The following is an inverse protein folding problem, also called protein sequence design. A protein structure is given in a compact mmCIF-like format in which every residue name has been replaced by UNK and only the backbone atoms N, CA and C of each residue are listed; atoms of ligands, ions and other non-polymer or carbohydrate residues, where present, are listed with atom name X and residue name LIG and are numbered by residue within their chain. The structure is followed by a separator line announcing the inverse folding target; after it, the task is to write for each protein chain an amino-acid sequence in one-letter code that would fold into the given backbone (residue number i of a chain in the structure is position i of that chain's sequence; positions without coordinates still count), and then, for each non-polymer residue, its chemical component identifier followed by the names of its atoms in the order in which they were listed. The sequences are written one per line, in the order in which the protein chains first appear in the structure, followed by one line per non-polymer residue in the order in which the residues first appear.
data_IF_973865308980
#
_entry.id   IF_973865308980
#
_cell.length_a   1.000
_cell.length_b   1.000
_cell.length_c   1.000
_cell.angle_alpha   90.00
_cell.angle_beta   90.00
_cell.angle_gamma   90.00
#
_symmetry.space_group_name_H-M   'P 1'
#
loop_
_entity.id
_entity.type
_entity.pdbx_description
1 polymer ?
#
# COMPACT_ATOMS: atom_id res chain seq x y z
N UNK A 1 11.34 7.79 15.43
CA UNK A 1 12.24 8.12 13.80
C UNK A 1 11.40 8.72 12.74
N UNK A 2 11.50 9.82 13.06
CA UNK A 2 11.41 10.89 11.67
C UNK A 2 12.70 10.70 10.43
N UNK A 3 11.71 9.75 9.20
CA UNK A 3 12.65 10.07 8.05
C UNK A 3 11.99 8.71 7.19
N UNK A 4 11.03 7.68 7.74
CA UNK A 4 10.95 6.29 7.15
C UNK A 4 9.42 6.28 6.34
N UNK A 5 9.01 7.40 6.92
CA UNK A 5 7.38 7.32 6.49
C UNK A 5 7.53 7.14 4.67
N UNK A 6 6.38 5.85 4.59
CA UNK A 6 5.84 6.21 2.67
C UNK A 6 4.85 7.44 2.47
N UNK A 7 5.35 8.62 1.60
CA UNK A 7 5.51 9.86 0.98
C UNK A 7 4.80 9.67 -0.40
N UNK A 8 4.34 10.32 -0.96
CA UNK A 8 3.75 10.28 -2.34
C UNK A 8 4.86 10.69 -3.23
N UNK A 9 6.05 11.12 -2.83
CA UNK A 9 7.16 11.30 -3.29
C UNK A 9 7.85 9.66 -3.81
N UNK A 10 7.22 8.90 -3.21
CA UNK A 10 7.53 7.40 -4.47
C UNK A 10 7.02 6.73 -5.32
N UNK A 11 5.42 7.65 -5.46
CA UNK A 11 5.12 7.04 -6.17
C UNK A 11 5.11 7.65 -7.73
N UNK A 12 4.64 7.43 -9.14
CA UNK A 12 4.34 7.55 -10.02
C UNK A 12 5.85 8.33 -10.67
N UNK A 13 7.00 7.98 -10.26
CA UNK A 13 8.05 8.53 -10.59
C UNK A 13 9.08 7.54 -11.23
N UNK A 14 9.95 7.91 -12.37
CA UNK A 14 10.75 6.71 -12.82
C UNK A 14 11.66 6.63 -11.78
N UNK A 15 11.73 5.34 -12.02
CA UNK A 15 12.83 4.26 -11.03
C UNK A 15 14.28 4.95 -11.18
N UNK A 16 14.83 5.74 -11.97
CA UNK A 16 15.81 5.73 -12.52
C UNK A 16 16.41 7.30 -11.88
N UNK A 17 15.11 8.26 -11.55
CA UNK A 17 14.97 9.25 -10.84
C UNK A 17 16.18 9.45 -9.30
N UNK A 18 17.07 10.23 -9.16
CA UNK A 18 17.79 10.08 -8.16
C UNK A 18 16.98 10.49 -6.81
N UNK A 19 16.24 10.90 -7.37
CA UNK A 19 15.43 11.90 -5.60
C UNK A 19 14.61 10.64 -5.51
N UNK A 20 14.22 10.12 -6.35
CA UNK A 20 12.79 8.94 -6.48
C UNK A 20 14.18 7.77 -5.52
N UNK A 21 15.52 7.14 -5.87
CA UNK A 21 16.68 6.51 -5.40
C UNK A 21 16.86 6.98 -3.99
N UNK A 22 17.11 7.80 -3.63
CA UNK A 22 17.32 8.14 -2.27
C UNK A 22 16.39 8.20 -1.12
N UNK A 23 15.17 8.19 -1.65
CA UNK A 23 13.89 8.69 -1.22
C UNK A 23 13.61 7.24 -0.41
N UNK A 24 13.46 6.27 -1.56
CA UNK A 24 13.36 4.58 -1.54
C UNK A 24 14.39 3.73 -0.29
N UNK A 25 15.86 4.50 -0.64
CA UNK A 25 16.86 4.16 0.01
C UNK A 25 16.37 4.57 1.28
N UNK A 26 15.84 6.19 1.56
CA UNK A 26 16.11 6.23 3.15
C UNK A 26 14.74 5.89 3.98
N UNK A 27 13.52 5.37 3.28
CA UNK A 27 12.53 4.81 3.86
C UNK A 27 12.57 3.19 4.12
N UNK A 28 13.15 2.35 3.18
CA UNK A 28 13.29 0.88 3.04
C UNK A 28 14.55 0.56 3.28
N UNK A 29 15.46 1.84 3.76
CA UNK A 29 17.03 0.79 3.71
C UNK A 29 17.92 0.07 2.63
N UNK A 30 17.23 -0.17 1.77
CA UNK A 30 17.56 -0.90 0.51
C UNK A 30 17.90 -0.24 -0.84
N UNK A 31 18.36 -0.30 -1.62
CA UNK A 31 18.44 0.33 -2.81
C UNK A 31 17.52 -0.59 -3.60
N UNK A 32 16.50 0.11 -4.47
CA UNK A 32 15.86 -0.10 -5.89
C UNK A 32 16.09 -0.96 -6.34
N UNK A 33 17.88 -0.86 -6.84
CA UNK A 33 18.23 -1.63 -7.67
C UNK A 33 18.72 -3.17 -7.20
N UNK A 34 18.92 -3.42 -5.85
CA UNK A 34 18.63 -4.65 -4.36
C UNK A 34 17.65 -5.54 -4.98
N UNK A 35 16.16 -5.05 -5.02
CA UNK A 35 15.10 -5.27 -5.28
C UNK A 35 14.95 -5.81 -6.92
N UNK A 36 15.65 -4.72 -7.90
CA UNK A 36 15.22 -5.14 -8.68
C UNK A 36 16.65 -6.20 -9.48
N UNK A 37 17.43 -6.93 -8.79
CA UNK A 37 18.08 -7.37 -9.09
C UNK A 37 18.33 -8.68 -10.36
N UNK A 38 16.92 -9.24 -10.00
CA UNK A 38 16.56 -10.70 -10.18
C UNK A 38 15.66 -10.15 -11.52
N UNK A 39 15.04 -9.01 -11.77
CA UNK A 39 14.23 -8.87 -12.56
C UNK A 39 14.64 -8.06 -14.09
N UNK A 40 13.98 -8.33 -15.14
CA UNK A 40 14.36 -6.97 -16.10
C UNK A 40 13.09 -5.85 -16.35
N UNK A 41 13.56 -4.86 -17.13
CA UNK A 41 12.86 -3.67 -16.67
C UNK A 41 11.41 -3.78 -17.33
N UNK A 42 11.42 -4.95 -18.54
CA UNK A 42 10.29 -5.60 -19.31
C UNK A 42 9.61 -6.16 -18.66
N UNK A 43 9.71 -7.22 -17.38
CA UNK A 43 9.09 -7.71 -16.75
C UNK A 43 8.50 -7.62 -15.10
N UNK A 44 8.90 -6.28 -15.20
CA UNK A 44 8.88 -5.84 -13.31
C UNK A 44 7.43 -5.31 -13.13
N UNK A 45 6.12 -5.09 -14.44
CA UNK A 45 4.99 -5.02 -14.31
C UNK A 45 3.93 -6.27 -14.15
N UNK A 46 4.17 -7.22 -14.73
CA UNK A 46 3.80 -8.43 -14.64
C UNK A 46 2.91 -8.93 -12.70
N UNK A 47 4.19 -8.76 -12.25
CA UNK A 47 3.98 -9.29 -10.34
C UNK A 47 4.63 -8.42 -9.93
N UNK A 48 3.32 -8.11 -8.62
CA UNK A 48 4.27 -7.23 -7.55
C UNK A 48 5.44 -7.99 -6.55
N UNK A 49 6.79 -7.23 -6.27
CA UNK A 49 7.97 -8.15 -5.87
C UNK A 49 8.09 -7.69 -4.18
N UNK A 50 8.08 -8.56 -3.79
CA UNK A 50 7.98 -8.47 -2.70
C UNK A 50 9.66 -8.41 -2.00
N UNK A 51 9.55 -7.36 -0.97
CA UNK A 51 11.01 -7.31 0.21
C UNK A 51 11.18 -8.49 0.95
N UNK A 52 11.81 -9.38 0.75
CA UNK A 52 12.27 -10.93 1.47
C UNK A 52 12.09 -10.24 2.33
N UNK A 53 11.19 -11.05 3.42
CA UNK A 53 10.93 -11.20 5.07
C UNK A 53 10.43 -10.26 5.21
N UNK A 54 10.55 -8.73 5.21
CA UNK A 54 9.77 -7.64 5.32
C UNK A 54 8.47 -7.82 5.51
N UNK A 55 7.08 -8.19 4.92
CA UNK A 55 6.02 -8.15 4.87
C UNK A 55 5.72 -7.14 4.05
N UNK A 56 6.74 -6.88 3.21
CA UNK A 56 6.61 -5.39 2.05
C UNK A 56 6.55 -5.65 0.85
N UNK A 57 5.58 -5.56 -0.25
CA UNK A 57 5.41 -6.13 -1.31
C UNK A 57 5.46 -4.87 -2.31
N UNK A 58 6.06 -4.23 -3.39
CA UNK A 58 5.81 -3.26 -4.14
C UNK A 58 5.66 -3.61 -5.81
N UNK A 59 4.00 -3.56 -5.84
CA UNK A 59 3.85 -2.87 -7.00
C UNK A 59 3.77 -2.05 -8.39
N UNK A 60 4.20 -2.72 -9.34
CA UNK A 60 4.89 -1.52 -10.56
C UNK A 60 3.67 -1.08 -11.41
N UNK A 61 4.00 0.15 -12.52
CA UNK A 61 2.79 0.28 -13.50
C UNK A 61 3.39 0.14 -14.86
N UNK A 62 2.85 -0.59 -15.21
CA UNK A 62 3.52 -1.13 -16.39
C UNK A 62 4.36 -0.33 -17.84
N UNK A 63 5.29 -0.29 -17.80
CA UNK A 63 6.69 0.23 -18.56
C UNK A 63 5.67 0.31 -20.15
N UNK A 64 5.73 1.91 -20.27
CA UNK A 64 5.31 2.00 -21.95
C UNK A 64 6.25 2.77 -22.29
N UNK A 65 5.71 2.56 -23.94
CA UNK A 65 7.26 3.64 -25.03
C UNK A 65 7.19 4.81 -24.76
N UNK A 66 6.06 5.57 -23.62
CA UNK A 66 6.16 7.19 -22.99
C UNK A 66 6.54 7.20 -21.57
N UNK A 67 6.08 5.99 -20.87
CA UNK A 67 5.82 6.26 -19.43
C UNK A 67 7.50 5.15 -18.96
N UNK A 68 8.00 5.16 -17.99
CA UNK A 68 9.08 4.71 -17.50
C UNK A 68 8.32 3.75 -16.56
N UNK A 69 9.77 2.62 -16.47
CA UNK A 69 9.35 1.99 -14.61
C UNK A 69 8.76 2.76 -13.68
N UNK A 70 7.80 2.76 -13.31
CA UNK A 70 7.26 3.53 -11.67
C UNK A 70 6.75 2.68 -10.84
N UNK A 71 7.02 3.27 -9.35
CA UNK A 71 6.47 2.44 -8.32
C UNK A 71 4.47 2.61 -8.03
N UNK A 72 3.52 2.33 -8.02
CA UNK A 72 2.37 2.21 -8.41
C UNK A 72 1.07 2.09 -7.18
N UNK A 73 1.90 1.02 -6.47
CA UNK A 73 1.47 0.87 -5.27
C UNK A 73 2.45 0.04 -4.21
N UNK A 74 2.36 -0.15 -2.61
CA UNK A 74 3.54 -0.49 -1.73
C UNK A 74 2.23 -1.38 -0.98
N UNK A 75 2.16 -2.34 -0.93
CA UNK A 75 1.62 -3.06 0.17
C UNK A 75 2.45 -3.69 1.37
N UNK A 76 1.56 -3.37 2.65
CA UNK A 76 2.67 -3.41 4.18
C UNK A 76 1.54 -4.67 4.60
N UNK A 77 1.91 -5.80 5.16
CA UNK A 77 1.41 -6.49 5.95
C UNK A 77 1.93 -6.58 7.12
N UNK A 78 0.80 -5.72 7.74
CA UNK A 78 0.32 -5.28 9.16
C UNK A 78 -0.07 -6.51 10.06
N UNK A 79 -0.16 -7.54 9.70
CA UNK A 79 -0.71 -8.70 10.40
C UNK A 79 0.18 -9.57 11.12
N UNK A 80 1.59 -10.11 10.23
CA UNK A 80 2.36 -11.13 10.25
C UNK A 80 3.69 -9.57 10.90
N UNK A 81 3.92 -8.57 10.57
CA UNK A 81 4.57 -7.58 10.44
C UNK A 81 4.03 -6.48 10.87
N UNK A 82 3.80 -6.13 12.54
CA UNK A 82 3.40 -4.84 12.27
C UNK A 82 3.72 -3.87 13.06
N UNK A 83 5.06 -4.56 12.75
CA UNK A 83 6.33 -2.52 12.90
C UNK A 83 6.52 -1.77 11.71
N UNK A 84 4.92 -2.51 10.44
CA UNK A 84 5.05 -2.12 9.51
C UNK A 84 4.64 -0.85 9.26
N UNK A 85 3.64 -0.70 10.27
CA UNK A 85 2.91 0.41 10.72
C UNK A 85 3.74 2.04 10.69
N UNK A 86 5.04 1.73 11.07
CA UNK A 86 6.20 2.55 11.13
C UNK A 86 6.15 3.16 9.80
N UNK A 87 5.85 2.92 9.01
CA UNK A 87 5.88 3.60 7.65
C UNK A 87 4.70 4.31 7.37
N UNK A 88 4.13 4.30 7.80
CA UNK A 88 2.68 5.14 7.37
C UNK A 88 2.43 6.50 8.09
N UNK A 89 2.32 7.32 7.07
CA UNK A 89 2.42 9.01 7.38
C UNK A 89 1.11 8.89 8.59
N UNK A 90 0.39 8.28 8.40
CA UNK A 90 -0.99 8.45 9.26
C UNK A 90 -1.04 7.29 10.22
N UNK A 91 -1.30 7.56 11.22
CA UNK A 91 -1.52 6.82 12.30
C UNK A 91 -2.72 5.57 12.05
N UNK A 92 -2.94 4.37 11.44
CA UNK A 92 -3.87 3.74 11.65
C UNK A 92 -4.25 2.78 12.99
N UNK A 93 -5.38 2.31 13.34
CA UNK A 93 -6.01 1.86 14.81
C UNK A 93 -5.89 0.29 14.34
N UNK A 94 -4.65 -0.41 13.71
CA UNK A 94 -4.45 -1.68 13.40
C UNK A 94 -5.13 -2.72 14.30
N UNK A 95 -4.96 -2.26 15.53
CA UNK A 95 -5.67 -3.13 16.45
C UNK A 95 -7.06 -2.87 17.02
N UNK A 96 -8.00 -1.69 16.12
CA UNK A 96 -9.30 -1.46 16.56
C UNK A 96 -10.21 -2.36 15.90
N UNK A 97 -11.13 -3.21 16.59
CA UNK A 97 -12.26 -3.78 15.79
C UNK A 97 -13.24 -3.23 14.77
N UNK A 98 -13.20 -3.90 13.35
CA UNK A 98 -13.38 -3.52 12.66
C UNK A 98 -15.10 -3.98 12.73
N UNK A 99 -15.65 -5.04 13.79
CA UNK A 99 -16.67 -5.35 13.26
C UNK A 99 -17.97 -4.45 13.91
N UNK A 100 -17.73 -3.18 14.23
CA UNK A 100 -18.98 -2.21 14.04
C UNK A 100 -18.02 -1.16 13.44
N UNK A 101 -18.95 -0.73 11.86
CA UNK A 101 -18.89 0.28 10.89
C UNK A 101 -18.85 1.43 11.71
N UNK A 102 -19.42 1.81 12.93
CA UNK A 102 -19.70 3.38 13.56
C UNK A 102 -18.32 3.37 14.24
N UNK A 103 -17.44 1.99 14.81
CA UNK A 103 -16.31 2.55 15.16
C UNK A 103 -15.01 2.82 14.31
N UNK A 104 -15.25 2.57 12.43
CA UNK A 104 -14.56 2.11 12.16
C UNK A 104 -14.98 3.97 11.30
N UNK A 105 -15.95 4.55 11.22
CA UNK A 105 -16.36 6.05 11.03
C UNK A 105 -15.74 6.97 12.02
N UNK A 106 -15.57 6.66 13.44
CA UNK A 106 -15.54 7.47 14.64
C UNK A 106 -13.78 7.70 14.11
N UNK A 107 -13.01 6.72 13.72
CA UNK A 107 -11.38 6.76 13.93
C UNK A 107 -11.07 7.20 12.22
N UNK A 108 -12.12 7.28 11.42
CA UNK A 108 -11.38 7.49 9.84
C UNK A 108 -12.49 8.53 9.55
N UNK A 109 -13.34 9.65 9.83
CA UNK A 109 -14.11 10.30 9.79
C UNK A 109 -13.35 11.68 9.41
N UNK A 110 -11.96 11.98 10.16
CA UNK A 110 -11.29 13.34 9.47
C UNK A 110 -10.71 13.25 8.22
N UNK A 111 -10.50 12.04 7.88
CA UNK A 111 -10.50 11.83 6.22
C UNK A 111 -10.95 11.52 5.03
N UNK A 112 -10.76 12.09 3.96
CA UNK A 112 -11.61 12.22 2.62
C UNK A 112 -11.97 11.02 2.12
N UNK A 113 -12.75 11.01 1.36
CA UNK A 113 -13.23 9.85 0.33
C UNK A 113 -13.18 8.33 1.09
N UNK A 114 -13.96 8.56 2.41
CA UNK A 114 -13.46 7.11 3.09
C UNK A 114 -15.08 6.41 2.93
N UNK A 115 -14.74 4.87 2.47
CA UNK A 115 -15.68 4.11 2.07
C UNK A 115 -15.22 2.87 2.63
N UNK A 116 -16.23 2.00 2.91
CA UNK A 116 -16.45 1.37 3.89
C UNK A 116 -17.03 0.01 2.87
N UNK A 117 -16.43 -0.73 2.28
CA UNK A 117 -16.98 -2.06 1.82
C UNK A 117 -17.04 -3.64 2.41
N UNK A 118 -17.90 -4.16 2.10
CA UNK A 118 -18.58 -5.26 2.97
C UNK A 118 -18.14 -6.23 2.18
N UNK A 119 -18.16 -7.63 2.79
CA UNK A 119 -17.94 -9.10 2.09
C UNK A 119 -19.23 -9.53 1.19
N UNK A 120 -19.26 -9.63 -0.14
CA UNK A 120 -20.00 -10.12 -0.28
C UNK A 120 -20.79 -11.36 -0.21
N UNK A 121 -20.39 -12.44 0.95
CA UNK A 121 -21.09 -13.37 1.65
C UNK A 121 -21.40 -12.98 2.99
N UNK A 122 -20.82 -11.86 3.60
CA UNK A 122 -21.73 -11.54 4.61
C UNK A 122 -21.17 -10.07 5.15
N UNK A 123 -22.83 -9.68 4.27
CA UNK A 123 -22.60 -8.39 4.80
C UNK A 123 -22.52 -7.15 6.25
N UNK A 124 -22.46 -8.18 6.93
CA UNK A 124 -22.00 -7.57 8.42
C UNK A 124 -20.35 -7.43 8.55
N UNK A 125 -19.72 -8.02 7.73
CA UNK A 125 -17.99 -8.37 7.72
C UNK A 125 -17.91 -7.09 6.75
N UNK A 126 -17.23 -6.57 7.66
CA UNK A 126 -16.42 -5.30 6.58
C UNK A 126 -14.91 -6.08 6.17
N UNK A 127 -14.95 -5.76 4.86
CA UNK A 127 -14.16 -6.80 4.08
C UNK A 127 -12.87 -5.86 3.34
N UNK A 128 -13.35 -4.27 3.26
CA UNK A 128 -12.43 -3.31 2.96
C UNK A 128 -12.60 -2.02 3.48
N UNK A 129 -11.84 -1.08 3.71
CA UNK A 129 -11.83 0.18 4.08
C UNK A 129 -10.76 1.15 3.20
N UNK A 130 -11.28 1.95 2.53
CA UNK A 130 -10.30 3.38 1.55
C UNK A 130 -10.98 4.21 2.33
N UNK A 131 -9.74 5.30 2.35
CA UNK A 131 -9.50 6.64 2.50
C UNK A 131 -8.55 7.46 1.84
N UNK A 132 -8.38 8.94 2.09
CA UNK A 132 -7.25 10.10 1.58
C UNK A 132 -6.89 10.51 2.57
N UNK A 133 -5.29 10.78 2.65
CA UNK A 133 -4.89 11.30 3.54
C UNK A 133 -3.66 12.15 2.95
N UNK A 134 -3.85 13.63 2.78
CA UNK A 134 -3.16 14.38 1.86
C UNK A 134 -2.93 13.94 0.42
N UNK A 135 -1.93 13.46 -0.45
CA UNK A 135 -1.61 12.78 -1.79
C UNK A 135 -1.69 11.93 -1.87
N UNK A 136 -1.80 10.52 -0.44
CA UNK A 136 -2.01 9.78 -0.63
C UNK A 136 -3.31 8.76 -0.48
N UNK A 137 -3.58 7.95 -1.15
CA UNK A 137 -4.94 6.69 -0.37
C UNK A 137 -4.12 5.10 -0.15
N UNK A 138 -4.89 4.84 1.13
CA UNK A 138 -4.81 3.74 1.71
C UNK A 138 -6.35 2.91 1.34
N UNK A 139 -5.51 1.72 1.25
CA UNK A 139 -7.43 0.74 1.39
C UNK A 139 -6.44 -0.53 2.39
N UNK A 140 -7.45 -0.52 3.49
CA UNK A 140 -6.93 -1.36 4.33
C UNK A 140 -7.84 -2.75 3.97
N UNK A 141 -7.45 -3.97 4.17
CA UNK A 141 -7.82 -4.95 3.82
C UNK A 141 -8.19 -5.55 5.36
N UNK A 142 -9.16 -6.23 5.49
CA UNK A 142 -10.23 -6.74 6.87
C UNK A 142 -9.88 -8.28 6.74
N UNK A 143 -9.83 -8.87 8.11
CA UNK A 143 -9.97 -10.50 7.76
C UNK A 143 -11.35 -10.92 8.78
N UNK A 144 -11.65 -12.16 8.52
CA UNK A 144 -13.04 -12.81 8.99
C UNK A 144 -12.81 -12.17 10.26
N UNK A 145 -12.13 -12.05 11.43
CA UNK A 145 -11.85 -11.78 12.52
C UNK A 145 -11.91 -10.30 12.75
N UNK A 146 -12.56 -9.07 11.73
CA UNK A 146 -12.41 -7.70 12.07
C UNK A 146 -11.20 -7.04 12.19
N UNK A 147 -10.48 -7.77 12.18
CA UNK A 147 -8.71 -6.86 11.97
C UNK A 147 -8.13 -6.56 10.50
N UNK A 148 -7.36 -5.59 10.88
CA UNK A 148 -6.74 -5.14 9.73
C UNK A 148 -5.61 -5.94 9.52
N UNK A 149 -5.59 -6.61 8.32
CA UNK A 149 -4.30 -7.48 7.91
C UNK A 149 -3.67 -6.93 6.73
N UNK A 150 -3.69 -5.74 6.35
CA UNK A 150 -2.65 -5.23 5.15
C UNK A 150 -3.29 -4.43 4.68
N UNK A 151 -2.11 -2.77 4.62
CA UNK A 151 -2.00 -1.69 4.04
C UNK A 151 -1.73 -1.71 3.08
N UNK A 152 -2.98 -1.25 1.89
CA UNK A 152 -2.15 -0.44 0.33
C UNK A 152 -1.73 1.18 0.34
N UNK A 153 -1.06 1.36 -0.15
CA UNK A 153 -0.53 2.73 -0.19
C UNK A 153 -0.62 2.95 -1.40
N UNK A 154 -0.86 4.31 -2.03
CA UNK A 154 -0.81 4.51 -3.73
C UNK A 154 -1.19 6.06 -3.71
N UNK A 155 -0.77 6.76 -4.47
CA UNK A 155 -0.97 7.87 -4.67
C UNK A 155 -2.30 8.24 -5.01
N UNK A 156 -3.11 8.93 -4.40
CA UNK A 156 -4.22 9.52 -4.23
C UNK A 156 -4.80 9.50 -6.08
N UNK A 157 -6.11 8.92 -6.25
CA UNK A 157 -6.62 9.39 -7.56
C UNK A 157 -8.02 9.79 -7.62
N UNK A 158 -8.27 10.65 -8.75
CA UNK A 158 -9.80 11.20 -8.68
C UNK A 158 -10.55 10.32 -9.05
N UNK A 159 -12.46 10.07 -8.53
CA UNK A 159 -12.97 8.69 -8.41
C UNK A 159 -13.15 7.83 -9.94
N UNK A 160 -13.21 8.61 -11.01
CA UNK A 160 -13.29 7.98 -12.44
C UNK A 160 -11.88 7.37 -13.17
N UNK A 161 -10.76 7.83 -11.90
CA UNK A 161 -9.89 6.65 -12.40
C UNK A 161 -9.86 5.19 -11.59
N UNK A 162 -10.88 5.13 -10.94
CA UNK A 162 -10.56 4.25 -9.58
C UNK A 162 -9.96 2.48 -10.03
N UNK A 163 -8.90 2.61 -10.43
CA UNK A 163 -8.18 0.83 -10.73
C UNK A 163 -8.30 0.09 -9.70
N UNK A 164 -8.69 -0.90 -9.48
CA UNK A 164 -9.34 -1.78 -8.53
C UNK A 164 -7.92 -2.74 -8.54
N UNK A 165 -6.67 -2.78 -8.55
CA UNK A 165 -5.69 -3.85 -8.48
C UNK A 165 -5.76 -4.72 -7.71
N UNK A 166 -5.61 -5.72 -8.67
CA UNK A 166 -5.40 -7.13 -8.24
C UNK A 166 -4.50 -7.33 -6.53
N UNK A 167 -4.82 -8.28 -5.64
CA UNK A 167 -3.98 -8.25 -4.71
C UNK A 167 -3.65 -9.50 -4.56
N UNK A 168 -2.09 -8.98 -4.65
CA UNK A 168 -1.19 -10.19 -4.65
C UNK A 168 -1.09 -10.83 -3.05
N UNK A 169 -0.90 -12.37 -3.18
CA UNK A 169 -0.34 -13.22 -1.60
C UNK A 169 0.87 -12.78 -1.39
N UNK A 170 1.26 -12.40 0.08
CA UNK A 170 2.30 -12.41 -0.01
C UNK A 170 3.34 -14.39 0.13
N UNK A 171 4.70 -14.45 -0.01
CA UNK A 171 4.82 -15.49 0.40
C UNK A 171 4.87 -15.66 1.59
N UNK A 172 3.99 -16.26 2.63
CA UNK A 172 4.06 -16.30 3.52
C UNK A 172 5.02 -18.01 3.94
N UNK A 173 6.39 -18.32 4.21
CA UNK A 173 7.30 -18.95 4.15
C UNK A 173 7.01 -19.86 5.00
#
# INVERSE_FOLDING_TARGET
MEGIKITSGLFRKDLRDKDFRNEFKRIFQIKIEDVLSEYEYNEIDEFPIEIENRGIMIGFGAETVKVPAQVEYIDLDVYNHSQNIGYLVKTIPIDADFEKPEDIEEYLAPFRELRIYYSLYNLKQVDRVIFHYEDLRYELSVNSDCRITRVRICLAENETNINMRTYYLFDNG
#
